data_IF_464806269614
#
_entry.id   IF_464806269614
#
_cell.length_a   1.000
_cell.length_b   1.000
_cell.length_c   1.000
_cell.angle_alpha   90.00
_cell.angle_beta   90.00
_cell.angle_gamma   90.00
#
_symmetry.space_group_name_H-M   'P 1'
#
loop_
_entity.id
_entity.type
_entity.pdbx_description
1 polymer ?
#
# COMPACT_ATOMS: atom_id res chain seq x y z
N UNK A 1 -6.34 -45.96 -47.09
CA UNK A 1 -6.42 -44.75 -47.83
C UNK A 1 -7.74 -45.17 -47.59
N UNK A 2 -8.41 -44.34 -47.04
CA UNK A 2 -9.93 -43.89 -46.63
C UNK A 2 -10.23 -42.85 -45.87
N UNK A 3 -10.69 -41.22 -45.92
CA UNK A 3 -10.91 -40.40 -44.52
C UNK A 3 -11.87 -40.56 -44.56
N UNK A 4 -12.65 -41.18 -43.02
CA UNK A 4 -13.74 -40.49 -43.01
C UNK A 4 -14.13 -39.37 -42.21
N UNK A 5 -14.41 -37.89 -42.45
CA UNK A 5 -14.74 -36.93 -42.02
C UNK A 5 -16.17 -37.09 -40.65
N UNK A 6 -15.66 -36.70 -39.85
CA UNK A 6 -16.98 -36.05 -38.73
C UNK A 6 -16.72 -34.52 -38.36
N UNK A 7 -17.19 -33.69 -39.18
CA UNK A 7 -18.47 -32.87 -38.92
C UNK A 7 -18.49 -32.33 -37.63
N UNK A 8 -18.16 -30.74 -37.64
CA UNK A 8 -18.53 -29.37 -36.83
C UNK A 8 -20.08 -29.31 -36.80
N UNK A 9 -20.58 -29.51 -35.25
CA UNK A 9 -21.59 -28.92 -35.40
C UNK A 9 -21.59 -28.33 -34.22
N UNK A 10 -21.84 -26.72 -34.77
CA UNK A 10 -22.31 -25.57 -33.60
C UNK A 10 -23.79 -25.59 -33.45
N UNK A 11 -24.09 -25.18 -32.10
CA UNK A 11 -25.17 -24.57 -31.79
C UNK A 11 -25.02 -22.70 -31.39
N UNK A 12 -25.72 -22.01 -32.74
CA UNK A 12 -27.04 -21.30 -31.89
C UNK A 12 -26.95 -20.64 -31.30
N UNK A 13 -26.58 -19.48 -30.64
CA UNK A 13 -27.13 -18.25 -31.55
C UNK A 13 -28.54 -18.46 -31.49
N UNK A 14 -29.48 -17.88 -30.70
CA UNK A 14 -30.50 -17.17 -30.19
C UNK A 14 -31.03 -17.48 -29.12
N UNK A 15 -30.92 -16.56 -27.97
CA UNK A 15 -31.12 -16.72 -26.69
C UNK A 15 -32.06 -15.07 -26.51
N UNK A 16 -33.13 -14.94 -27.11
CA UNK A 16 -34.00 -13.10 -27.25
C UNK A 16 -33.78 -12.86 -26.05
N UNK A 17 -33.84 -11.61 -26.67
CA UNK A 17 -34.01 -10.13 -26.11
C UNK A 17 -35.52 -9.61 -25.88
N UNK A 18 -36.07 -9.90 -25.00
CA UNK A 18 -37.10 -9.44 -24.72
C UNK A 18 -37.33 -8.88 -22.90
N UNK A 19 -36.85 -8.23 -22.57
CA UNK A 19 -37.01 -7.08 -21.41
C UNK A 19 -38.45 -6.33 -21.71
N UNK A 20 -39.20 -6.96 -21.38
CA UNK A 20 -40.33 -5.87 -20.99
C UNK A 20 -40.50 -4.99 -20.11
N UNK A 21 -39.98 -3.40 -20.52
CA UNK A 21 -40.31 -2.60 -19.49
C UNK A 21 -41.40 -2.04 -19.08
N UNK A 22 -41.45 -2.78 -17.65
CA UNK A 22 -42.26 -2.44 -16.67
C UNK A 22 -42.44 -0.71 -16.23
N UNK A 23 -43.41 0.30 -16.48
CA UNK A 23 -43.05 1.24 -15.57
C UNK A 23 -42.88 1.38 -14.31
N UNK A 24 -42.42 2.06 -13.90
CA UNK A 24 -41.96 1.91 -12.69
C UNK A 24 -42.81 3.17 -11.74
N UNK A 25 -43.77 3.16 -11.06
CA UNK A 25 -44.88 4.15 -10.33
C UNK A 25 -44.32 4.94 -9.59
N UNK A 26 -43.88 6.05 -10.06
CA UNK A 26 -43.06 6.76 -8.95
C UNK A 26 -44.15 7.28 -7.46
N UNK A 27 -43.92 7.13 -6.89
CA UNK A 27 -44.59 7.26 -5.47
C UNK A 27 -44.00 8.36 -4.56
N UNK A 28 -44.84 9.39 -4.74
CA UNK A 28 -44.66 10.88 -3.92
C UNK A 28 -44.23 10.59 -2.48
N UNK A 29 -43.42 11.45 -2.32
CA UNK A 29 -43.20 11.27 -0.18
C UNK A 29 -42.84 12.93 0.11
N UNK A 30 -44.05 13.33 0.70
CA UNK A 30 -44.45 14.43 1.08
C UNK A 30 -42.79 15.33 2.07
N UNK A 31 -42.61 16.66 1.74
CA UNK A 31 -42.09 17.84 2.37
C UNK A 31 -42.69 17.79 3.80
N UNK A 32 -41.95 17.79 5.23
CA UNK A 32 -42.48 18.34 6.20
C UNK A 32 -41.19 18.66 7.50
N UNK A 33 -40.97 20.08 7.32
CA UNK A 33 -40.98 20.73 8.49
C UNK A 33 -39.14 20.79 9.43
N UNK A 34 -38.60 22.27 9.15
CA UNK A 34 -37.63 22.95 9.62
C UNK A 34 -37.69 22.44 11.44
N UNK A 35 -37.44 21.84 12.05
CA UNK A 35 -36.54 22.85 13.77
C UNK A 35 -35.73 23.04 13.98
N UNK A 36 -35.07 24.40 13.87
CA UNK A 36 -34.01 24.80 14.46
C UNK A 36 -34.06 24.61 16.10
N UNK A 37 -32.96 23.84 16.72
CA UNK A 37 -32.57 24.21 18.00
C UNK A 37 -30.93 23.77 18.45
N UNK A 38 -30.80 24.73 18.63
CA UNK A 38 -29.39 24.63 19.62
C UNK A 38 -28.21 23.61 19.52
N UNK A 39 -27.37 24.84 19.39
CA UNK A 39 -25.53 24.49 19.09
C UNK A 39 -25.69 24.13 20.85
N UNK A 40 -24.81 23.42 21.08
CA UNK A 40 -24.29 22.48 22.01
C UNK A 40 -22.83 22.23 21.72
N UNK A 41 -21.93 22.71 21.88
CA UNK A 41 -20.63 22.98 21.75
C UNK A 41 -20.14 21.82 22.65
N UNK A 42 -19.87 20.54 22.39
CA UNK A 42 -19.25 19.59 23.12
C UNK A 42 -17.73 19.53 22.78
N UNK A 43 -16.81 19.96 23.40
CA UNK A 43 -15.10 19.93 23.13
C UNK A 43 -15.55 18.48 22.83
N UNK A 44 -15.54 17.78 21.66
CA UNK A 44 -14.52 16.39 21.29
C UNK A 44 -13.68 16.57 21.57
N UNK A 45 -12.60 15.73 22.22
CA UNK A 45 -11.44 15.50 22.69
C UNK A 45 -11.27 14.36 21.46
N UNK A 46 -10.32 14.89 19.95
CA UNK A 46 -9.84 14.04 19.40
C UNK A 46 -9.15 13.04 19.70
N UNK A 47 -9.72 11.83 19.98
CA UNK A 47 -8.87 10.60 20.17
C UNK A 47 -7.94 10.35 18.75
N UNK A 48 -7.30 10.71 18.78
CA UNK A 48 -6.48 10.52 17.46
C UNK A 48 -6.28 9.02 17.49
N UNK A 49 -7.01 8.18 16.78
CA UNK A 49 -7.12 7.12 15.89
C UNK A 49 -6.08 6.16 15.69
N UNK A 50 -5.20 6.13 16.62
CA UNK A 50 -4.15 4.85 16.08
C UNK A 50 -4.50 3.80 15.41
N UNK A 51 -3.84 4.81 14.12
CA UNK A 51 -3.85 4.46 12.51
C UNK A 51 -2.45 3.40 12.35
N UNK A 52 -3.09 2.25 12.58
CA UNK A 52 -1.82 1.11 12.58
C UNK A 52 -0.83 1.44 11.05
N UNK A 53 0.44 1.21 11.08
CA UNK A 53 1.04 2.54 10.01
C UNK A 53 1.01 1.34 8.38
N UNK A 54 -0.10 1.84 7.66
CA UNK A 54 -0.10 0.97 6.56
C UNK A 54 0.32 1.78 5.63
N UNK A 55 1.62 0.73 5.17
CA UNK A 55 2.60 1.72 4.23
C UNK A 55 1.89 1.76 2.51
N UNK A 56 2.08 3.04 2.03
CA UNK A 56 1.97 3.13 0.87
C UNK A 56 2.49 2.60 -0.36
N UNK A 57 2.14 1.79 -1.07
CA UNK A 57 2.34 1.36 -2.13
C UNK A 57 3.45 2.26 -3.21
N UNK A 58 4.58 2.16 -3.59
CA UNK A 58 4.93 3.15 -4.46
C UNK A 58 4.74 3.18 -5.57
N UNK A 59 5.07 4.24 -6.29
CA UNK A 59 4.65 4.90 -7.21
C UNK A 59 3.23 4.30 -7.95
N UNK A 60 2.46 4.08 -7.05
CA UNK A 60 0.95 3.73 -7.33
C UNK A 60 0.09 4.42 -6.61
N UNK A 61 -0.81 5.35 -6.54
CA UNK A 61 -1.68 5.87 -5.99
C UNK A 61 -2.89 4.66 -5.66
N UNK A 62 -3.60 4.74 -3.99
CA UNK A 62 -4.76 3.69 -3.77
C UNK A 62 -5.57 4.69 -3.58
N UNK A 63 -6.64 4.50 -4.45
CA UNK A 63 -7.87 5.43 -3.72
C UNK A 63 -8.30 5.77 -2.35
N UNK A 64 -8.19 6.21 -1.55
CA UNK A 64 -8.70 6.75 -0.22
C UNK A 64 -10.35 6.10 -0.69
N UNK A 65 -10.65 5.57 0.55
CA UNK A 65 -11.84 4.66 0.81
C UNK A 65 -12.53 5.45 1.66
N UNK A 66 -13.28 6.62 1.76
CA UNK A 66 -13.70 7.44 2.84
C UNK A 66 -15.06 7.06 3.35
N UNK A 67 -15.90 6.06 2.75
CA UNK A 67 -16.93 5.51 2.45
C UNK A 67 -17.41 3.99 1.63
N UNK A 68 -18.22 3.44 2.92
CA UNK A 68 -18.37 1.94 2.13
C UNK A 68 -19.55 2.03 0.63
N UNK A 69 -18.93 1.92 -0.45
CA UNK A 69 -19.70 1.71 -1.62
C UNK A 69 -21.18 1.06 -1.59
N UNK A 70 -22.05 1.59 -1.87
CA UNK A 70 -23.60 1.15 -1.91
C UNK A 70 -23.33 -0.45 -2.92
N UNK A 71 -23.95 -1.43 -2.60
CA UNK A 71 -23.99 -2.74 -3.02
C UNK A 71 -24.31 -2.64 -4.65
N UNK A 72 -24.91 -1.38 -5.32
CA UNK A 72 -24.59 -1.41 -6.64
C UNK A 72 -23.32 -0.53 -7.25
N UNK A 73 -22.75 0.20 -6.10
CA UNK A 73 -21.10 0.63 -6.23
C UNK A 73 -20.34 -0.19 -6.39
N UNK A 74 -20.60 -1.23 -5.64
CA UNK A 74 -19.52 -2.31 -5.69
C UNK A 74 -19.53 -3.69 -6.84
N UNK A 75 -20.50 -3.38 -7.37
CA UNK A 75 -20.83 -4.01 -8.97
C UNK A 75 -20.03 -3.10 -9.83
N UNK A 76 -20.47 -2.07 -9.81
CA UNK A 76 -19.92 -1.45 -10.76
C UNK A 76 -18.18 -1.15 -10.39
N UNK A 77 -17.93 -1.03 -9.08
CA UNK A 77 -16.28 -1.06 -8.81
C UNK A 77 -16.07 -2.17 -9.71
N UNK A 78 -16.41 -3.66 -9.15
CA UNK A 78 -16.21 -4.75 -9.95
C UNK A 78 -16.03 -4.90 -11.50
N UNK A 79 -17.02 -4.51 -12.23
CA UNK A 79 -17.32 -4.32 -13.54
C UNK A 79 -15.97 -3.62 -14.22
N UNK A 80 -15.49 -2.28 -13.50
CA UNK A 80 -14.39 -1.38 -14.04
C UNK A 80 -13.60 -2.10 -13.77
N UNK A 81 -12.75 -2.84 -12.74
CA UNK A 81 -11.94 -3.51 -12.23
C UNK A 81 -11.58 -4.46 -13.35
N UNK A 82 -12.40 -5.67 -13.96
CA UNK A 82 -12.79 -6.16 -14.38
C UNK A 82 -12.01 -5.77 -16.29
N UNK A 83 -12.73 -4.92 -16.34
CA UNK A 83 -12.56 -4.26 -18.14
C UNK A 83 -10.89 -3.62 -17.79
N UNK A 84 -10.92 -2.95 -17.07
CA UNK A 84 -9.53 -2.45 -16.68
C UNK A 84 -8.32 -3.39 -17.08
N UNK A 85 -8.49 -4.42 -15.90
CA UNK A 85 -7.69 -5.69 -16.65
C UNK A 85 -7.46 -6.47 -17.69
N UNK A 86 -8.92 -6.49 -18.20
CA UNK A 86 -8.77 -6.62 -19.21
C UNK A 86 -8.04 -6.31 -20.72
N UNK A 87 -8.53 -5.47 -20.72
CA UNK A 87 -7.89 -3.87 -21.31
C UNK A 87 -5.98 -3.07 -21.05
N UNK A 88 -5.99 -3.96 -20.02
CA UNK A 88 -4.68 -4.12 -19.99
C UNK A 88 -3.71 -5.14 -20.45
N UNK A 89 -3.07 -4.74 -21.71
CA UNK A 89 -2.01 -6.13 -22.25
C UNK A 89 -0.68 -6.09 -21.87
N UNK A 90 -0.01 -5.72 -20.80
CA UNK A 90 1.15 -5.44 -20.16
C UNK A 90 1.08 -6.38 -18.99
N UNK A 91 1.79 -7.79 -18.93
CA UNK A 91 1.14 -8.74 -17.83
C UNK A 91 1.76 -7.93 -16.58
N UNK A 92 2.79 -6.39 -16.27
CA UNK A 92 3.49 -6.30 -15.40
C UNK A 92 2.47 -5.18 -15.10
N UNK A 93 2.10 -4.11 -15.99
CA UNK A 93 0.94 -3.47 -15.50
C UNK A 93 -0.31 -3.77 -15.24
N UNK A 94 -0.68 -5.19 -15.31
CA UNK A 94 -1.66 -5.87 -15.31
C UNK A 94 -1.44 -6.52 -13.52
N UNK A 95 -0.27 -6.97 -13.80
CA UNK A 95 -0.31 -7.39 -12.10
C UNK A 95 -0.27 -6.14 -10.93
N UNK A 96 0.80 -5.17 -11.59
CA UNK A 96 0.04 -4.03 -10.66
C UNK A 96 -1.12 -3.19 -10.22
N UNK A 97 -2.29 -3.49 -11.23
CA UNK A 97 -3.49 -3.24 -11.25
C UNK A 97 -4.26 -3.98 -10.50
N UNK A 98 -4.14 -5.14 -10.42
CA UNK A 98 -4.41 -6.19 -9.16
C UNK A 98 -4.06 -5.99 -8.22
N UNK A 99 -2.70 -5.84 -7.53
CA UNK A 99 -2.21 -5.39 -6.16
C UNK A 99 -3.00 -3.84 -5.77
N UNK A 100 -3.36 -3.34 -6.35
CA UNK A 100 -4.06 -1.93 -6.17
C UNK A 100 -5.73 -2.66 -5.72
N UNK A 101 -5.92 -3.44 -6.77
CA UNK A 101 -7.56 -3.59 -6.49
C UNK A 101 -7.58 -4.55 -5.43
N UNK A 102 -6.34 -5.23 -4.97
CA UNK A 102 -6.44 -6.06 -3.97
C UNK A 102 -6.39 -5.15 -2.66
N UNK A 103 -5.82 -4.11 -2.57
CA UNK A 103 -5.77 -3.05 -1.66
C UNK A 103 -6.67 -2.46 -1.31
N UNK A 104 -7.22 -1.71 -2.44
CA UNK A 104 -8.74 -0.97 -2.56
C UNK A 104 -9.56 -2.35 -1.64
N UNK A 105 -9.89 -3.53 -1.93
CA UNK A 105 -11.03 -4.35 -1.73
C UNK A 105 -10.37 -4.73 0.04
N UNK A 106 -9.59 -4.51 0.55
CA UNK A 106 -9.59 -4.57 2.28
C UNK A 106 -9.32 -3.62 2.81
N UNK A 107 -8.61 -2.67 2.11
CA UNK A 107 -9.96 -1.35 2.55
C UNK A 107 -11.00 -0.64 2.88
N UNK A 108 -12.02 -1.32 1.87
CA UNK A 108 -13.30 -1.55 1.76
C UNK A 108 -13.57 -2.38 3.02
N UNK A 109 -13.05 -3.45 2.93
CA UNK A 109 -13.80 -4.58 3.93
C UNK A 109 -13.48 -3.85 5.32
N UNK A 110 -12.02 -3.42 5.37
CA UNK A 110 -12.10 -2.65 6.96
C UNK A 110 -13.45 -1.89 7.09
N UNK A 111 -13.24 -0.63 6.45
CA UNK A 111 -14.26 0.38 6.53
C UNK A 111 -15.69 -0.45 6.81
N UNK A 112 -16.04 -1.35 5.91
CA UNK A 112 -17.20 -1.85 5.98
C UNK A 112 -17.35 -2.77 8.02
N UNK A 113 -16.01 -3.57 7.84
CA UNK A 113 -16.29 -3.82 9.63
C UNK A 113 -15.99 -3.13 10.66
N UNK A 114 -15.91 -1.56 10.26
CA UNK A 114 -16.22 -0.32 11.16
C UNK A 114 -17.60 -0.33 11.68
N UNK A 115 -18.75 -0.16 10.26
CA UNK A 115 -19.84 0.38 10.66
C UNK A 115 -20.92 -0.53 10.56
N UNK A 116 -20.65 -1.78 10.84
CA UNK A 116 -21.66 -2.75 11.07
C UNK A 116 -21.69 -3.76 11.74
N UNK A 117 -22.97 -4.66 12.25
CA UNK A 117 -23.45 -5.36 13.30
C UNK A 117 -24.26 -6.58 12.23
N UNK A 118 -24.41 -6.17 10.92
CA UNK A 118 -25.28 -6.19 10.30
C UNK A 118 -24.62 -7.82 9.66
N UNK A 119 -25.34 -9.33 9.55
CA UNK A 119 -24.86 -10.24 9.09
C UNK A 119 -24.84 -10.36 7.76
N UNK A 120 -25.50 -9.44 6.70
CA UNK A 120 -24.89 -9.50 5.41
C UNK A 120 -23.94 -8.33 4.95
N UNK A 121 -22.99 -7.52 5.98
CA UNK A 121 -22.00 -6.95 5.47
C UNK A 121 -20.78 -7.47 6.18
N UNK A 122 -20.91 -8.49 7.12
CA UNK A 122 -19.82 -9.41 7.52
C UNK A 122 -19.68 -10.72 6.43
N UNK A 123 -20.50 -10.67 5.63
CA UNK A 123 -20.57 -11.97 4.62
C UNK A 123 -19.90 -11.10 2.98
N UNK A 124 -20.41 -9.48 2.52
CA UNK A 124 -19.45 -8.73 1.91
C UNK A 124 -17.75 -8.10 2.68
N UNK A 125 -17.96 -8.29 3.60
CA UNK A 125 -16.62 -8.01 4.25
C UNK A 125 -15.41 -9.15 3.59
N UNK A 126 -16.49 -10.55 3.76
CA UNK A 126 -15.28 -11.53 3.77
C UNK A 126 -15.17 -11.89 2.05
N UNK A 127 -16.58 -11.71 1.46
CA UNK A 127 -16.33 -11.54 0.18
C UNK A 127 -15.55 -10.94 -0.84
N UNK A 128 -14.73 -9.83 -0.10
CA UNK A 128 -14.34 -8.44 -0.23
C UNK A 128 -12.45 -9.01 -0.37
N UNK A 129 -12.67 -9.62 1.36
CA UNK A 129 -10.78 -10.40 1.32
C UNK A 129 -10.73 -11.37 0.41
N UNK A 130 -11.64 -12.33 0.38
CA UNK A 130 -11.89 -13.26 -0.96
C UNK A 130 -11.43 -12.84 -1.89
N UNK A 131 -11.99 -12.26 -2.51
CA UNK A 131 -11.85 -11.30 -4.29
C UNK A 131 -10.17 -10.44 -4.36
N UNK A 132 -9.43 -9.87 -2.91
CA UNK A 132 -8.18 -9.25 -2.69
C UNK A 132 -7.71 -10.59 -2.50
N UNK A 133 -7.85 -11.65 -2.26
CA UNK A 133 -6.75 -12.96 -2.49
C UNK A 133 -6.71 -13.30 -3.90
N UNK A 134 -7.51 -13.46 -4.33
CA UNK A 134 -8.32 -14.12 -5.47
C UNK A 134 -7.36 -12.78 -6.44
N UNK A 135 -7.00 -11.58 -6.62
CA UNK A 135 -6.60 -10.83 -7.49
C UNK A 135 -4.79 -11.24 -7.02
N UNK A 136 -4.64 -11.08 -5.65
CA UNK A 136 -3.42 -11.42 -5.44
C UNK A 136 -2.86 -12.90 -6.12
N UNK A 137 -3.28 -13.85 -5.98
CA UNK A 137 -3.16 -14.99 -6.79
C UNK A 137 -2.73 -15.08 -8.45
N UNK A 138 -3.34 -14.46 -8.63
CA UNK A 138 -3.14 -14.89 -10.37
C UNK A 138 -2.23 -13.47 -10.34
N UNK A 139 -1.43 -12.74 -9.37
CA UNK A 139 -0.08 -11.79 -9.45
C UNK A 139 0.89 -13.15 -8.96
N UNK A 140 0.39 -14.16 -8.09
CA UNK A 140 1.35 -15.11 -7.82
C UNK A 140 1.86 -15.71 -8.93
N UNK A 141 0.67 -16.54 -9.60
CA UNK A 141 0.48 -17.16 -10.72
C UNK A 141 1.87 -17.37 -12.00
N UNK A 142 1.83 -15.50 -11.83
CA UNK A 142 2.62 -15.32 -12.71
C UNK A 142 4.17 -14.79 -12.20
N UNK A 143 4.91 -15.29 -10.86
CA UNK A 143 5.80 -14.89 -10.44
C UNK A 143 7.05 -15.31 -10.42
N UNK A 144 6.90 -16.48 -11.43
CA UNK A 144 8.48 -17.04 -11.95
C UNK A 144 8.77 -16.41 -13.59
N UNK A 145 7.68 -15.56 -13.78
CA UNK A 145 7.51 -14.45 -15.05
C UNK A 145 8.22 -13.31 -14.92
N UNK A 146 7.71 -12.61 -13.02
CA UNK A 146 8.19 -11.65 -13.41
C UNK A 146 9.77 -11.68 -12.44
N UNK A 147 10.37 -13.00 -11.36
CA UNK A 147 11.42 -13.24 -11.23
C UNK A 147 12.44 -13.42 -11.93
N UNK A 148 12.00 -13.56 -13.06
CA UNK A 148 12.83 -14.06 -14.73
C UNK A 148 13.85 -12.51 -15.25
N UNK A 149 12.61 -11.60 -15.18
CA UNK A 149 12.70 -10.19 -15.31
C UNK A 149 13.32 -9.24 -14.23
N UNK A 150 14.73 -8.49 -15.12
CA UNK A 150 15.11 -7.66 -13.65
C UNK A 150 15.08 -6.21 -14.08
N UNK A 151 14.14 -5.83 -14.38
CA UNK A 151 13.05 -4.88 -15.10
C UNK A 151 12.88 -4.26 -13.68
N UNK A 152 13.18 -2.16 -13.56
CA UNK A 152 12.66 -1.56 -12.32
C UNK A 152 11.15 -1.42 -12.16
N UNK A 153 10.14 -1.83 -13.39
CA UNK A 153 8.77 -1.85 -12.90
C UNK A 153 8.60 -3.29 -12.20
N UNK A 154 9.22 -4.61 -13.03
CA UNK A 154 9.08 -5.69 -11.91
C UNK A 154 9.50 -5.57 -10.39
N UNK A 155 10.79 -5.14 -10.29
CA UNK A 155 11.57 -4.73 -8.61
C UNK A 155 10.37 -3.94 -7.97
N UNK A 156 9.48 -2.49 -8.70
CA UNK A 156 8.88 -1.92 -7.74
C UNK A 156 7.46 -2.91 -7.45
N UNK A 157 7.04 -3.84 -8.91
CA UNK A 157 5.89 -4.59 -8.15
C UNK A 157 6.18 -5.58 -7.26
N UNK A 158 7.14 -6.24 -7.29
CA UNK A 158 7.86 -7.36 -6.28
C UNK A 158 7.39 -6.49 -5.10
N UNK A 159 8.33 -5.24 -4.35
CA UNK A 159 8.19 -4.53 -3.34
C UNK A 159 6.58 -4.50 -2.56
N UNK A 160 5.62 -3.80 -4.42
CA UNK A 160 4.41 -3.27 -3.35
C UNK A 160 3.59 -4.79 -3.22
N UNK A 161 3.93 -5.88 -3.49
CA UNK A 161 3.75 -7.37 -3.63
C UNK A 161 3.53 -7.36 -1.83
N UNK A 162 4.96 -7.21 -1.75
CA UNK A 162 5.34 -7.53 -0.09
C UNK A 162 5.04 -6.60 0.29
N UNK A 163 4.38 -5.18 0.41
CA UNK A 163 3.71 -3.96 1.14
C UNK A 163 2.23 -4.17 1.05
N UNK A 164 1.98 -5.19 0.41
CA UNK A 164 0.25 -4.98 0.31
C UNK A 164 0.46 -6.67 0.96
N UNK A 165 0.87 -7.58 1.09
CA UNK A 165 1.15 -9.06 2.10
C UNK A 165 1.13 -8.25 3.62
N UNK A 166 2.01 -7.18 3.77
CA UNK A 166 2.16 -6.66 5.63
C UNK A 166 1.07 -6.38 5.68
N UNK A 167 0.24 -5.35 4.90
CA UNK A 167 -0.48 -4.48 4.88
C UNK A 167 -2.11 -5.41 4.87
N UNK A 168 -2.28 -6.45 4.32
CA UNK A 168 -3.04 -7.58 4.34
C UNK A 168 -3.13 -8.42 5.75
N UNK A 169 -2.15 -8.55 6.66
CA UNK A 169 -2.28 -9.14 7.61
C UNK A 169 -2.62 -8.68 8.88
N UNK A 170 -2.01 -6.89 8.68
CA UNK A 170 -2.76 -5.60 9.82
C UNK A 170 -4.13 -5.30 9.23
N UNK A 171 -4.75 -5.77 8.47
CA UNK A 171 -5.94 -5.35 7.92
C UNK A 171 -7.15 -6.41 8.52
N UNK A 172 -6.18 -7.35 8.21
CA UNK A 172 -7.26 -8.85 8.68
C UNK A 172 -6.91 -8.86 10.14
N UNK A 173 -6.16 -8.31 10.96
CA UNK A 173 -5.69 -8.41 12.48
C UNK A 173 -7.26 -7.30 13.23
N UNK A 174 -6.85 -5.75 12.11
CA UNK A 174 -8.30 -5.27 12.25
C UNK A 174 -9.55 -6.02 12.32
N UNK A 175 -10.14 -6.01 11.27
CA UNK A 175 -11.20 -6.43 10.79
C UNK A 175 -11.74 -7.52 12.07
N UNK A 176 -10.61 -8.42 12.34
CA UNK A 176 -10.96 -9.64 13.37
C UNK A 176 -11.32 -9.05 14.81
N UNK A 177 -10.34 -7.94 14.61
CA UNK A 177 -10.92 -7.24 16.25
C UNK A 177 -12.28 -6.69 16.36
N UNK A 178 -12.27 -5.60 14.94
CA UNK A 178 -13.66 -5.13 15.02
C UNK A 178 -15.24 -6.57 15.17
N UNK A 179 -14.76 -8.01 14.41
CA UNK A 179 -15.97 -8.09 14.01
C UNK A 179 -15.75 -9.99 14.73
N UNK A 180 -15.01 -10.08 15.79
CA UNK A 180 -14.90 -11.35 16.45
C UNK A 180 -16.08 -11.78 17.81
N UNK A 181 -16.41 -10.53 18.11
CA UNK A 181 -17.69 -10.32 18.68
C UNK A 181 -19.14 -10.30 18.56
N UNK A 182 -18.86 -10.54 16.48
CA UNK A 182 -20.05 -10.61 16.13
C UNK A 182 -20.44 -11.49 15.09
N UNK A 183 -19.03 -12.03 14.83
CA UNK A 183 -19.41 -13.11 13.94
C UNK A 183 -20.20 -14.64 15.15
N UNK A 184 -20.68 -15.30 14.16
CA UNK A 184 -21.12 -17.01 14.55
C UNK A 184 -19.48 -17.70 14.53
N UNK A 185 -20.04 -18.76 15.28
CA UNK A 185 -18.91 -19.68 15.13
C UNK A 185 -18.09 -19.86 13.70
N UNK A 186 -19.11 -20.23 12.99
CA UNK A 186 -18.66 -21.26 11.41
C UNK A 186 -18.43 -19.82 10.61
N UNK A 187 -18.90 -18.72 10.97
CA UNK A 187 -18.24 -17.73 9.75
C UNK A 187 -16.80 -17.14 10.96
N UNK A 188 -16.48 -17.47 11.81
CA UNK A 188 -15.71 -17.11 12.53
C UNK A 188 -14.04 -18.31 11.91
N UNK A 189 -14.42 -19.63 12.08
CA UNK A 189 -13.84 -20.49 11.64
C UNK A 189 -13.13 -20.55 9.97
N UNK A 190 -14.32 -19.51 8.75
CA UNK A 190 -14.27 -19.29 7.58
C UNK A 190 -13.70 -18.44 7.71
N UNK A 191 -13.51 -16.88 8.42
CA UNK A 191 -12.42 -15.83 8.31
C UNK A 191 -11.23 -15.97 8.69
N UNK A 192 -10.75 -17.44 9.89
CA UNK A 192 -9.77 -17.69 10.23
C UNK A 192 -9.21 -18.48 9.04
N UNK A 193 -9.99 -19.51 8.36
CA UNK A 193 -9.69 -20.60 7.14
C UNK A 193 -8.82 -19.41 6.18
N UNK A 194 -9.66 -18.41 5.71
CA UNK A 194 -9.16 -17.50 4.59
C UNK A 194 -7.63 -17.04 5.13
N UNK A 195 -7.92 -16.96 6.66
CA UNK A 195 -6.13 -16.04 7.01
C UNK A 195 -5.25 -16.71 6.61
N UNK A 196 -5.26 -18.09 7.12
CA UNK A 196 -3.96 -18.92 6.97
C UNK A 196 -4.17 -19.33 4.97
N UNK A 197 -5.06 -19.33 4.69
CA UNK A 197 -4.67 -19.56 3.02
C UNK A 197 -4.17 -18.28 2.72
N UNK A 198 -4.52 -17.05 3.35
CA UNK A 198 -3.58 -16.19 2.48
C UNK A 198 -2.40 -15.91 3.02
N UNK A 199 -2.00 -16.49 4.20
CA UNK A 199 -0.60 -16.33 4.94
C UNK A 199 0.43 -17.82 3.45
N UNK A 200 -0.41 -19.24 3.84
CA UNK A 200 0.22 -19.48 2.77
C UNK A 200 0.54 -18.90 1.30
N UNK A 201 -0.48 -18.08 1.12
CA UNK A 201 -0.58 -18.11 -0.54
C UNK A 201 0.57 -16.75 -0.75
N UNK A 202 0.91 -16.01 0.37
CA UNK A 202 1.64 -14.71 0.81
C UNK A 202 3.19 -15.83 0.90
N UNK A 203 3.24 -16.33 1.64
CA UNK A 203 4.56 -17.13 1.95
C UNK A 203 5.36 -17.74 0.01
N UNK A 204 4.28 -18.39 -0.76
CA UNK A 204 4.45 -18.74 -1.64
C UNK A 204 5.32 -17.93 -2.79
N UNK A 205 4.77 -16.34 -2.62
CA UNK A 205 5.96 -15.09 -3.19
C UNK A 205 7.23 -15.44 -2.52
N UNK A 206 7.12 -14.84 -1.44
CA UNK A 206 8.47 -14.57 -0.33
C UNK A 206 9.41 -15.56 -0.51
N UNK A 207 8.75 -17.49 -0.92
CA UNK A 207 9.76 -18.09 -1.43
C UNK A 207 10.93 -18.06 -2.57
N UNK A 208 10.38 -16.72 -3.55
CA UNK A 208 10.69 -16.46 -4.11
C UNK A 208 11.95 -15.35 -3.77
N UNK A 209 12.50 -15.51 -2.48
CA UNK A 209 13.73 -14.74 -2.32
C UNK A 209 15.22 -15.25 -2.73
N UNK A 210 14.78 -16.60 -3.24
CA UNK A 210 15.91 -17.25 -4.00
C UNK A 210 16.88 -16.98 -5.09
N UNK A 211 16.12 -16.14 -6.26
CA UNK A 211 16.69 -15.55 -7.31
C UNK A 211 17.84 -14.38 -7.09
N UNK A 212 18.72 -15.12 -7.59
CA UNK A 212 20.21 -14.73 -7.40
C UNK A 212 20.34 -13.56 -8.00
N UNK A 213 18.98 -13.04 -9.12
CA UNK A 213 19.48 -11.78 -9.95
C UNK A 213 18.48 -10.53 -9.35
N UNK A 214 17.73 -10.80 -8.34
CA UNK A 214 16.95 -9.78 -7.09
C UNK A 214 17.85 -8.69 -6.84
N UNK A 215 17.58 -7.31 -7.16
CA UNK A 215 18.25 -6.56 -6.38
C UNK A 215 18.49 -6.44 -4.73
N UNK A 216 19.15 -6.31 -4.29
CA UNK A 216 19.44 -6.17 -2.76
C UNK A 216 18.46 -5.24 -1.68
N UNK A 217 17.65 -4.15 -2.19
CA UNK A 217 16.85 -3.70 -2.19
C UNK A 217 15.65 -4.12 -1.52
N UNK A 218 15.15 -4.69 -2.84
CA UNK A 218 14.15 -5.78 -3.05
C UNK A 218 13.99 -6.92 -1.99
N UNK A 219 15.37 -7.39 -2.09
CA UNK A 219 15.68 -8.74 -1.48
C UNK A 219 15.20 -8.60 -0.15
N UNK A 220 15.73 -7.67 0.91
CA UNK A 220 15.83 -6.87 1.78
C UNK A 220 14.14 -6.88 2.55
N UNK A 221 13.90 -5.72 1.49
CA UNK A 221 12.39 -6.07 1.84
C UNK A 221 11.24 -7.06 1.74
N UNK A 222 11.96 -7.85 1.30
CA UNK A 222 11.05 -9.15 0.87
C UNK A 222 11.15 -10.18 2.22
N UNK A 223 12.13 -10.42 2.22
CA UNK A 223 13.21 -10.94 4.00
C UNK A 223 12.22 -10.48 4.77
N UNK A 224 12.77 -8.86 5.30
CA UNK A 224 11.82 -8.17 5.97
C UNK A 224 10.20 -8.85 6.50
N UNK A 225 9.37 -8.72 5.23
CA UNK A 225 8.04 -9.07 5.17
C UNK A 225 7.79 -10.27 5.06
N UNK A 226 8.73 -11.63 5.15
CA UNK A 226 8.75 -13.14 4.68
C UNK A 226 8.51 -13.46 6.52
N UNK A 227 9.95 -12.87 7.10
CA UNK A 227 10.25 -12.40 8.67
C UNK A 227 8.80 -12.29 9.54
N UNK A 228 8.37 -11.10 8.82
CA UNK A 228 6.86 -10.61 9.53
C UNK A 228 5.49 -11.82 9.65
N UNK A 229 5.84 -12.34 8.56
CA UNK A 229 4.76 -13.27 7.70
C UNK A 229 4.65 -14.50 8.64
N UNK A 230 6.04 -15.03 8.11
CA UNK A 230 6.20 -16.00 9.26
C UNK A 230 5.97 -16.18 10.82
N UNK A 231 5.93 -15.35 11.08
CA UNK A 231 6.03 -14.98 12.56
C UNK A 231 4.38 -15.05 12.53
N UNK A 232 3.64 -14.04 12.00
CA UNK A 232 2.09 -14.10 11.80
C UNK A 232 1.60 -15.28 11.92
N UNK A 233 2.06 -16.03 11.06
CA UNK A 233 1.68 -17.53 10.39
C UNK A 233 1.64 -18.53 11.76
N UNK A 234 2.96 -18.51 12.75
CA UNK A 234 3.22 -19.40 13.66
C UNK A 234 1.53 -18.68 14.60
N UNK A 235 1.81 -17.54 14.84
CA UNK A 235 0.85 -16.76 15.91
C UNK A 235 -0.67 -17.27 15.74
N UNK A 236 -0.91 -17.36 14.45
CA UNK A 236 -2.29 -17.75 13.43
C UNK A 236 -3.09 -19.02 13.51
N UNK A 237 -1.70 -19.99 13.16
CA UNK A 237 -1.77 -21.19 13.54
C UNK A 237 -1.92 -22.20 14.88
N UNK A 238 -1.28 -21.46 15.90
CA UNK A 238 -1.49 -21.82 17.49
C UNK A 238 -2.89 -21.15 17.92
N UNK A 239 -3.12 -19.97 17.73
CA UNK A 239 -4.62 -19.45 17.88
C UNK A 239 -5.68 -20.56 17.16
N UNK A 240 -5.72 -20.76 15.71
CA UNK A 240 -6.33 -22.15 15.42
C UNK A 240 -6.78 -23.06 15.84
N UNK A 241 -5.25 -23.30 15.98
CA UNK A 241 -5.66 -24.79 17.01
C UNK A 241 -6.00 -24.74 18.34
N UNK A 242 -6.09 -23.92 19.00
CA UNK A 242 -6.62 -23.60 20.30
C UNK A 242 -8.42 -23.07 19.78
N UNK A 243 -8.67 -22.60 18.92
CA UNK A 243 -9.82 -22.33 18.79
C UNK A 243 -10.90 -23.33 18.34
N UNK A 244 -10.25 -24.28 17.75
CA UNK A 244 -10.92 -25.32 16.53
C UNK A 244 -10.80 -26.73 18.48
N UNK A 245 -10.17 -26.70 19.07
CA UNK A 245 -10.17 -27.36 20.37
C UNK A 245 -11.41 -27.21 20.86
N UNK A 246 -11.91 -26.07 21.85
CA UNK A 246 -12.60 -25.04 22.14
C UNK A 246 -14.34 -25.45 20.98
N UNK A 247 -14.05 -24.97 19.91
CA UNK A 247 -14.95 -25.55 18.95
C UNK A 247 -15.62 -27.12 19.13
N UNK A 248 -14.72 -27.62 19.36
CA UNK A 248 -14.96 -29.24 19.30
C UNK A 248 -15.38 -30.00 20.54
N UNK A 249 -14.99 -29.05 21.79
CA UNK A 249 -15.47 -29.30 23.23
C UNK A 249 -16.93 -28.65 23.21
N UNK A 250 -17.46 -27.08 22.49
CA UNK A 250 -18.68 -26.75 22.15
C UNK A 250 -19.85 -27.80 21.20
N UNK A 251 -18.94 -28.53 20.38
CA UNK A 251 -19.84 -29.70 19.96
C UNK A 251 -20.11 -31.08 20.61
N UNK A 252 -19.07 -31.23 21.85
CA UNK A 252 -19.65 -32.17 22.36
C UNK A 252 -19.98 -32.11 23.63
N UNK A 253 -20.85 -30.56 23.95
CA UNK A 253 -21.38 -30.48 24.96
C UNK A 253 -20.84 -29.97 26.30
N UNK A 254 -19.37 -29.93 26.20
CA UNK A 254 -18.42 -29.73 27.71
C UNK A 254 -19.00 -28.20 27.99
N UNK A 255 -18.98 -28.61 29.58
CA UNK A 255 -19.82 -27.50 30.20
C UNK A 255 -18.38 -26.37 30.39
N UNK A 256 -18.80 -25.11 29.97
CA UNK A 256 -18.04 -23.93 30.12
C UNK A 256 -17.35 -23.28 28.96
N UNK A 257 -17.41 -24.56 27.84
CA UNK A 257 -16.54 -24.27 26.61
C UNK A 257 -16.94 -22.89 25.62
N UNK A 258 -18.30 -22.66 26.16
CA UNK A 258 -18.89 -21.31 25.54
C UNK A 258 -17.82 -20.24 26.04
N UNK A 259 -17.88 -20.21 28.00
CA UNK A 259 -16.98 -18.86 28.46
C UNK A 259 -15.64 -19.18 27.58
N UNK A 260 -14.73 -20.53 27.67
CA UNK A 260 -13.54 -20.93 26.96
C UNK A 260 -13.36 -20.22 25.47
N UNK A 261 -14.30 -20.04 24.96
CA UNK A 261 -14.11 -19.80 23.41
C UNK A 261 -14.07 -17.99 23.97
N UNK A 262 -15.05 -17.66 24.47
CA UNK A 262 -14.93 -16.10 24.60
C UNK A 262 -13.85 -15.86 25.70
N UNK A 263 -13.19 -16.19 26.61
CA UNK A 263 -12.02 -15.88 26.94
C UNK A 263 -10.99 -15.94 25.85
N UNK A 264 -10.72 -16.99 25.29
CA UNK A 264 -9.89 -17.38 24.01
C UNK A 264 -9.76 -15.86 23.08
N UNK A 265 -10.76 -15.71 22.70
CA UNK A 265 -10.89 -14.41 21.60
C UNK A 265 -10.64 -13.22 22.61
N UNK A 266 -11.15 -13.20 23.88
CA UNK A 266 -10.62 -11.68 24.58
C UNK A 266 -9.39 -11.55 24.48
N UNK A 267 -8.42 -12.83 24.99
CA UNK A 267 -7.24 -12.65 24.77
C UNK A 267 -6.79 -12.50 23.83
N UNK A 268 -6.91 -13.21 22.42
CA UNK A 268 -6.46 -13.04 20.86
C UNK A 268 -6.63 -11.03 20.92
N UNK A 269 -7.56 -11.11 20.88
CA UNK A 269 -7.94 -9.19 21.02
C UNK A 269 -6.94 -8.85 21.72
N UNK A 270 -6.76 -8.66 23.08
CA UNK A 270 -4.90 -8.23 23.78
C UNK A 270 -4.09 -8.16 23.18
N UNK A 271 -3.74 -9.67 22.73
CA UNK A 271 -2.56 -9.88 22.08
C UNK A 271 -2.67 -9.02 20.59
N UNK A 272 -3.73 -8.74 19.95
CA UNK A 272 -3.25 -7.81 18.69
C UNK A 272 -3.34 -6.88 18.82
N UNK A 273 -4.05 -5.71 19.78
CA UNK A 273 -3.70 -5.10 20.43
C UNK A 273 -2.53 -4.53 20.95
N UNK A 274 -1.36 -5.20 21.74
CA UNK A 274 -0.39 -5.27 22.36
C UNK A 274 0.76 -5.33 20.87
N UNK A 275 0.58 -5.91 20.46
CA UNK A 275 1.17 -6.27 18.79
C UNK A 275 0.92 -4.68 18.26
N UNK A 276 -0.41 -4.39 17.98
CA UNK A 276 0.05 -3.35 16.61
C UNK A 276 0.64 -1.93 17.68
N UNK A 277 0.56 -1.64 18.72
CA UNK A 277 0.59 -1.02 20.11
C UNK A 277 2.47 -0.55 19.95
N UNK A 278 3.01 -1.97 20.20
CA UNK A 278 4.47 -1.97 19.99
C UNK A 278 4.77 -2.10 18.74
N UNK A 279 4.40 -2.25 17.75
CA UNK A 279 4.49 -1.80 16.49
C UNK A 279 4.63 -0.38 15.41
N UNK A 280 3.12 0.33 16.58
CA UNK A 280 3.31 1.54 16.51
C UNK A 280 4.43 2.89 16.88
N UNK A 281 5.19 2.48 18.44
CA UNK A 281 6.32 2.69 19.12
C UNK A 281 7.52 2.64 18.51
N UNK A 282 7.52 1.46 17.67
CA UNK A 282 8.57 0.98 16.82
C UNK A 282 8.53 1.95 15.64
N UNK A 283 7.62 1.76 14.70
CA UNK A 283 7.42 3.13 13.87
C UNK A 283 7.42 4.33 14.13
N UNK A 284 7.27 5.08 15.38
CA UNK A 284 7.45 6.11 15.90
C UNK A 284 9.05 6.38 15.70
N UNK A 285 9.76 5.43 16.76
CA UNK A 285 11.14 5.50 16.85
C UNK A 285 11.87 5.54 15.94
N UNK A 286 11.33 4.48 14.55
CA UNK A 286 12.28 4.85 13.29
C UNK A 286 11.83 5.90 12.55
N UNK A 287 10.35 6.86 12.44
CA UNK A 287 10.08 8.08 12.17
C UNK A 287 11.40 8.92 12.70
N UNK A 288 11.00 8.61 14.32
CA UNK A 288 12.47 10.39 15.28
C UNK A 288 13.76 10.00 14.50
N UNK A 289 14.14 8.62 14.39
CA UNK A 289 15.41 8.54 13.86
C UNK A 289 15.57 9.16 12.47
N UNK A 290 14.68 8.81 11.29
CA UNK A 290 14.69 9.28 10.21
C UNK A 290 14.78 10.71 10.20
N UNK A 291 13.93 11.23 10.99
CA UNK A 291 13.78 12.57 10.96
C UNK A 291 15.17 13.26 11.37
N UNK A 292 16.05 12.57 12.98
CA UNK A 292 16.99 13.29 13.15
C UNK A 292 18.45 12.89 11.89
N UNK A 293 18.02 11.67 11.35
CA UNK A 293 19.30 11.53 10.35
C UNK A 293 18.79 12.67 8.93
N UNK A 294 17.84 12.59 8.74
CA UNK A 294 17.31 14.11 7.53
C UNK A 294 17.86 15.78 8.07
N UNK A 295 17.70 15.59 9.48
CA UNK A 295 18.26 17.31 10.12
C UNK A 295 20.02 16.92 10.35
N UNK A 296 20.41 16.30 10.64
CA UNK A 296 21.98 15.96 10.74
C UNK A 296 22.21 16.12 8.84
N UNK A 297 21.91 15.54 8.18
CA UNK A 297 22.08 15.55 6.56
C UNK A 297 21.93 17.36 5.82
N UNK A 298 20.78 17.86 6.60
CA UNK A 298 20.56 19.09 5.99
C UNK A 298 21.56 19.87 6.75
N UNK A 299 21.71 19.74 7.76
CA UNK A 299 23.57 20.32 8.95
C UNK A 299 24.08 20.14 7.99
N UNK A 300 24.77 18.87 7.84
CA UNK A 300 26.09 19.26 6.95
C UNK A 300 25.77 19.37 5.32
N UNK A 301 24.63 19.50 4.90
CA UNK A 301 24.69 19.81 3.07
C UNK A 301 24.60 21.33 3.87
N UNK A 302 24.38 22.04 4.98
CA UNK A 302 24.20 23.50 4.81
C UNK A 302 25.97 23.64 5.10
N UNK A 303 26.73 23.28 6.74
CA UNK A 303 27.91 23.38 6.51
C UNK A 303 28.88 23.28 5.46
N UNK A 304 28.52 22.36 4.18
CA UNK A 304 29.11 22.19 3.09
C UNK A 304 28.72 23.16 1.93
N UNK A 305 27.60 23.93 2.02
CA UNK A 305 27.45 25.16 1.58
C UNK A 305 28.49 26.57 2.01
N UNK A 306 28.76 26.81 3.15
CA UNK A 306 29.13 27.70 4.22
C UNK A 306 30.90 27.60 3.59
N UNK A 307 30.88 26.67 3.81
CA UNK A 307 32.13 26.52 3.72
C UNK A 307 32.64 26.85 1.89
N UNK A 308 31.62 26.28 1.21
CA UNK A 308 32.32 26.44 -0.49
C UNK A 308 32.27 27.99 -0.60
N UNK A 309 31.18 28.70 0.20
CA UNK A 309 30.56 30.09 0.21
C UNK A 309 32.38 30.38 0.66
N UNK A 310 32.86 30.28 1.92
CA UNK A 310 33.99 30.51 2.73
C UNK A 310 35.31 30.93 1.83
N UNK A 311 35.34 29.88 1.42
CA UNK A 311 36.51 29.44 0.29
C UNK A 311 36.71 29.51 -1.19
N UNK A 312 35.55 30.53 -1.68
CA UNK A 312 34.90 31.36 -2.82
C UNK A 312 35.82 32.64 -2.66
N UNK A 313 35.15 32.75 -1.09
CA UNK A 313 35.79 34.45 -0.65
C UNK A 313 37.24 34.74 -0.15
N UNK A 314 38.12 33.48 0.25
CA UNK A 314 39.46 33.54 -0.12
C UNK A 314 40.28 33.47 -1.01
N UNK A 315 39.86 32.55 -1.95
CA UNK A 315 40.34 32.12 -3.29
C UNK A 315 40.26 34.11 -4.20
N UNK A 316 38.94 34.48 -4.13
CA UNK A 316 38.88 35.37 -4.68
C UNK A 316 40.05 36.50 -4.42
N UNK A 317 40.09 36.77 -3.02
CA UNK A 317 41.16 37.63 -2.65
C UNK A 317 42.85 37.23 -3.00
N UNK A 318 43.12 36.13 -3.47
CA UNK A 318 44.57 35.78 -3.87
C UNK A 318 44.65 36.08 -5.22
N UNK A 319 43.41 36.17 -5.96
CA UNK A 319 43.20 36.24 -7.41
C UNK A 319 43.78 38.04 -7.86
N UNK A 320 43.26 38.77 -7.08
CA UNK A 320 43.72 39.70 -7.10
C UNK A 320 45.00 40.45 -6.94
N UNK A 321 45.67 39.74 -6.11
CA UNK A 321 47.27 40.35 -6.00
C UNK A 321 48.63 39.57 -6.56
N UNK A 322 48.35 38.61 -8.16
CA UNK A 322 49.31 38.46 -9.22
C UNK A 322 48.64 38.90 -10.67
N UNK A 323 48.10 39.55 -10.48
CA UNK A 323 48.25 40.74 -12.01
C UNK A 323 49.36 41.32 -12.34
N UNK A 324 50.60 41.15 -12.16
CA UNK A 324 51.86 41.68 -12.84
C UNK A 324 52.85 40.50 -13.35
N UNK A 325 53.22 40.76 -15.10
CA UNK A 325 54.41 40.22 -15.60
C UNK A 325 54.46 38.79 -16.78
N UNK A 326 53.40 39.54 -17.72
CA UNK A 326 53.77 38.52 -19.05
C UNK A 326 54.96 38.71 -19.33
N UNK A 327 55.73 37.35 -19.78
CA UNK A 327 56.79 37.67 -20.54
C UNK A 327 56.45 36.23 -21.24
N UNK A 328 56.54 36.62 -22.76
CA UNK A 328 56.68 35.09 -23.88
C UNK A 328 58.19 34.29 -23.60
N UNK A 329 58.13 33.22 -23.78
CA UNK A 329 59.10 32.13 -23.61
C UNK A 329 58.50 31.11 -24.10
N UNK A 330 59.45 30.32 -24.89
CA UNK A 330 59.91 29.64 -26.26
C UNK A 330 59.04 28.13 -26.27
N UNK A 331 59.17 27.84 -27.57
CA UNK A 331 58.56 26.91 -27.63
C UNK A 331 59.71 25.77 -27.97
N UNK A 332 59.65 24.51 -26.65
CA UNK A 332 60.07 23.52 -26.75
C UNK A 332 59.02 22.16 -26.60
N UNK A 333 59.35 21.52 -27.21
CA UNK A 333 58.95 19.88 -27.79
C UNK A 333 59.40 19.17 -26.67
N UNK A 334 59.09 18.31 -25.97
CA UNK A 334 59.25 17.31 -25.38
C UNK A 334 57.91 16.28 -25.04
N UNK A 335 57.90 15.16 -25.97
CA UNK A 335 57.63 13.96 -26.28
C UNK A 335 57.20 13.17 -24.88
N UNK A 336 56.69 12.77 -23.76
CA UNK A 336 56.80 11.73 -22.85
C UNK A 336 55.30 11.52 -22.59
N UNK A 337 54.93 9.81 -22.87
CA UNK A 337 53.54 9.05 -22.65
C UNK A 337 53.57 9.30 -21.35
N UNK A 338 51.97 9.59 -21.17
CA UNK A 338 51.30 9.10 -19.73
C UNK A 338 49.63 9.02 -20.09
N UNK A 339 49.14 7.46 -19.81
CA UNK A 339 47.94 7.66 -20.23
C UNK A 339 46.62 8.24 -19.06
N UNK A 340 45.58 8.94 -19.82
CA UNK A 340 44.59 9.91 -19.09
C UNK A 340 43.65 8.49 -18.38
N UNK A 341 43.27 8.66 -17.65
CA UNK A 341 42.24 8.00 -17.40
C UNK A 341 40.97 8.97 -17.37
N UNK A 342 39.58 8.42 -17.84
CA UNK A 342 38.47 9.00 -18.26
C UNK A 342 37.66 9.84 -17.35
N UNK A 343 37.49 11.29 -18.51
CA UNK A 343 36.69 12.12 -17.57
C UNK A 343 35.32 12.13 -17.92
N UNK A 344 34.81 10.64 -18.22
CA UNK A 344 33.46 10.28 -18.30
C UNK A 344 32.48 10.49 -16.92
N UNK A 345 33.43 9.88 -15.50
CA UNK A 345 32.86 9.92 -14.31
C UNK A 345 32.71 10.94 -13.52
N UNK A 346 33.23 12.42 -14.21
CA UNK A 346 32.65 13.38 -13.93
C UNK A 346 31.72 14.06 -14.34
N UNK A 347 31.42 13.70 -15.24
CA UNK A 347 29.51 14.24 -15.80
C UNK A 347 28.37 14.01 -15.39
N UNK A 348 28.41 12.97 -15.15
CA UNK A 348 27.15 12.03 -14.39
C UNK A 348 27.10 12.42 -13.04
N UNK A 349 28.21 12.89 -12.48
CA UNK A 349 27.50 13.30 -11.25
C UNK A 349 27.19 15.17 -10.97
N UNK A 350 27.54 15.47 -11.92
CA UNK A 350 26.88 16.83 -12.12
C UNK A 350 25.50 16.86 -12.46
N UNK A 351 25.01 16.12 -13.43
CA UNK A 351 23.57 16.34 -13.78
C UNK A 351 22.73 15.48 -12.88
N UNK A 352 23.46 14.93 -12.26
CA UNK A 352 22.60 14.48 -10.83
C UNK A 352 22.17 15.04 -9.88
N UNK A 353 23.56 15.80 -9.37
CA UNK A 353 23.24 17.36 -8.82
C UNK A 353 22.51 18.04 -8.89
N UNK A 354 22.28 18.61 -10.55
CA UNK A 354 21.47 19.35 -11.58
C UNK A 354 19.88 18.88 -11.07
N UNK A 355 19.92 17.73 -11.22
CA UNK A 355 18.21 17.58 -11.08
C UNK A 355 17.64 17.26 -10.33
N UNK A 356 18.22 17.11 -9.15
CA UNK A 356 18.19 17.15 -7.26
C UNK A 356 17.51 18.42 -6.93
N UNK A 357 18.21 19.39 -7.34
CA UNK A 357 18.14 20.73 -7.26
C UNK A 357 17.11 21.51 -8.06
N UNK A 358 16.81 20.91 -9.01
CA UNK A 358 15.84 21.40 -9.89
C UNK A 358 14.39 20.82 -8.88
N UNK A 359 14.13 19.11 -8.56
CA UNK A 359 13.16 18.67 -8.35
C UNK A 359 12.96 19.72 -6.94
N UNK A 360 13.51 19.99 -5.95
CA UNK A 360 13.82 20.79 -4.56
C UNK A 360 13.01 22.37 -5.09
N UNK A 361 13.71 23.11 -5.86
CA UNK A 361 13.35 24.22 -5.94
C UNK A 361 11.72 24.08 -6.55
N UNK A 362 11.27 22.58 -7.17
CA UNK A 362 9.66 22.63 -7.32
C UNK A 362 9.50 22.39 -6.47
N UNK A 363 9.50 21.66 -5.30
CA UNK A 363 8.73 21.31 -4.39
C UNK A 363 9.04 22.55 -3.49
N UNK A 364 9.54 23.58 -3.50
CA UNK A 364 9.74 24.71 -2.78
C UNK A 364 8.30 25.56 -3.47
N UNK A 365 8.18 26.00 -4.06
CA UNK A 365 7.17 26.45 -5.00
C UNK A 365 5.99 26.05 -4.49
N UNK A 366 5.77 25.04 -4.78
CA UNK A 366 4.40 23.84 -4.78
C UNK A 366 3.97 24.38 -2.85
N UNK A 367 4.82 24.14 -1.89
CA UNK A 367 4.71 24.93 -0.50
C UNK A 367 4.54 26.79 -0.42
N UNK A 368 5.13 27.65 -0.81
CA UNK A 368 4.91 28.69 -0.66
C UNK A 368 3.62 28.67 -1.29
N UNK A 369 3.21 28.24 -2.77
CA UNK A 369 1.78 28.63 -2.92
C UNK A 369 1.00 27.47 -2.59
N UNK A 370 0.71 26.67 -1.31
CA UNK A 370 -0.30 26.15 -0.27
C UNK A 370 -0.54 27.01 0.76
N UNK A 371 0.63 27.77 1.10
CA UNK A 371 0.64 28.92 2.26
C UNK A 371 -0.32 29.90 1.74
N UNK A 372 -0.50 30.18 1.00
CA UNK A 372 -0.83 31.72 0.27
C UNK A 372 -2.43 31.21 0.49
N UNK A 373 -3.04 30.12 0.09
CA UNK A 373 -4.29 29.79 -0.45
C UNK A 373 -5.10 29.67 1.05
N UNK A 374 -4.53 29.55 2.44
CA UNK A 374 -4.67 29.20 3.82
C UNK A 374 -5.27 30.67 4.39
N UNK A 375 -4.77 31.47 4.23
CA UNK A 375 -4.69 33.17 4.74
C UNK A 375 -5.92 34.12 4.03
N UNK A 376 -6.63 33.05 3.46
CA UNK A 376 -8.34 34.31 2.31
C UNK A 376 -9.07 32.99 3.32
N UNK A 377 -9.30 34.07 4.71
CA UNK A 377 -10.21 33.95 5.70
C UNK A 377 -11.71 34.03 4.65
N UNK A 378 -12.91 33.61 5.58
CA UNK A 378 -14.24 33.37 4.86
C UNK A 378 -14.96 35.04 4.55
N UNK A 379 -15.28 35.27 3.71
CA UNK A 379 -15.87 36.46 3.38
C UNK A 379 -17.21 36.49 3.88
N UNK A 380 -17.64 37.17 4.94
CA UNK A 380 -18.50 37.34 6.10
C UNK A 380 -19.50 38.27 4.63
N UNK A 381 -20.80 37.87 4.35
CA UNK A 381 -21.60 39.31 3.64
C UNK A 381 -21.98 39.68 4.99
N UNK A 382 -22.00 41.01 4.71
CA UNK A 382 -22.72 42.01 5.26
C UNK A 382 -24.31 42.19 4.98
N UNK A 383 -25.25 42.32 5.52
CA UNK A 383 -26.84 42.38 5.28
C UNK A 383 -26.95 43.61 5.24
#
# INVERSE_FOLDING_TARGET
MNMKKKIFLLPALALLLAFAFAPVTQAQATTVTTNAVVDTTSTSVSTTSQTAVTENLVGVDVPAVNSVPSAFGLFWLGLKERINIAFTFDPIKKAEKQVVYAEQRMKIAEKMSENSDDVQTQEKVQQMVERAQELMAKVQDKKDKFLANNDENVQRLLKNVAIHQENTQNLLDRIETKLQDKLTPEQLDKFQAMREDGIVKAQGILQALSNPNMPEDVKAKLQEVKDRIDAKSAEVQQFREEQKNVLEDIKNGVEGAKEDLKNLLDSRKEEIQQNTTSSDVQAQQKLEMMKKVGEQVKEKVQERIENRQENKVENEDRTVSSSVQARPLPVTQVKTLLPLKSTEDLKDKSEVELKMETEKKELEVKQENKTEVEDNGPFEPQN
#
